data_IF_016528336710
#
_entry.id   IF_016528336710
#
_cell.length_a   1.000
_cell.length_b   1.000
_cell.length_c   1.000
_cell.angle_alpha   90.00
_cell.angle_beta   90.00
_cell.angle_gamma   90.00
#
_symmetry.space_group_name_H-M   'P 1'
#
loop_
_entity.id
_entity.type
_entity.pdbx_description
1 polymer ?
#
# COMPACT_ATOMS: atom_id res chain seq x y z
N UNK A 1 -48.16 25.72 -56.38
CA UNK A 1 -47.82 24.86 -55.85
C UNK A 1 -46.13 24.45 -56.16
N UNK A 2 -45.30 25.36 -56.54
CA UNK A 2 -43.78 24.63 -55.83
C UNK A 2 -43.73 25.74 -55.17
N UNK A 3 -44.22 27.15 -54.23
CA UNK A 3 -44.04 27.47 -53.13
C UNK A 3 -44.75 26.80 -51.77
N UNK A 4 -45.52 25.86 -51.77
CA UNK A 4 -45.88 24.92 -51.07
C UNK A 4 -44.92 23.89 -50.99
N UNK A 5 -44.48 23.40 -51.90
CA UNK A 5 -43.57 22.46 -51.59
C UNK A 5 -42.04 22.61 -51.45
N UNK A 6 -41.66 24.03 -51.29
CA UNK A 6 -40.60 24.25 -50.92
C UNK A 6 -40.88 24.59 -49.07
N UNK A 7 -41.83 24.95 -49.27
CA UNK A 7 -42.46 25.28 -47.25
C UNK A 7 -42.53 23.84 -46.83
N UNK A 8 -43.04 22.80 -47.12
CA UNK A 8 -43.55 21.64 -47.12
C UNK A 8 -41.82 20.60 -46.65
N UNK A 9 -40.94 20.89 -48.01
CA UNK A 9 -39.74 20.57 -47.72
C UNK A 9 -38.75 20.99 -46.23
N UNK A 10 -38.57 22.42 -46.09
CA UNK A 10 -38.03 23.13 -45.29
C UNK A 10 -38.69 23.07 -44.03
N UNK A 11 -39.73 22.82 -43.62
CA UNK A 11 -40.63 22.25 -42.32
C UNK A 11 -40.17 20.75 -42.03
N UNK A 12 -40.19 19.90 -43.16
CA UNK A 12 -39.54 18.77 -42.81
C UNK A 12 -38.22 18.93 -42.30
N UNK A 13 -36.84 19.71 -43.11
CA UNK A 13 -35.56 19.88 -43.16
C UNK A 13 -35.45 20.19 -41.22
N UNK A 14 -36.29 21.22 -40.90
CA UNK A 14 -36.12 21.73 -39.82
C UNK A 14 -36.65 20.65 -38.72
N UNK A 15 -37.34 19.96 -38.83
CA UNK A 15 -37.96 18.53 -37.79
C UNK A 15 -36.68 18.12 -38.07
N UNK A 16 -36.49 17.23 -38.81
CA UNK A 16 -34.77 16.68 -38.56
C UNK A 16 -33.72 17.32 -38.29
N UNK A 17 -33.70 18.52 -38.18
CA UNK A 17 -32.74 18.87 -37.41
C UNK A 17 -33.02 19.01 -36.35
N UNK A 18 -34.11 19.34 -35.85
CA UNK A 18 -34.31 19.21 -34.27
C UNK A 18 -34.29 17.67 -33.75
N UNK A 19 -35.12 17.02 -34.74
CA UNK A 19 -34.43 15.77 -34.24
C UNK A 19 -33.66 14.98 -34.19
N UNK A 20 -32.47 15.33 -34.78
CA UNK A 20 -31.02 15.06 -34.89
C UNK A 20 -30.63 15.94 -33.40
N UNK A 21 -31.01 17.29 -33.16
CA UNK A 21 -30.11 17.80 -32.18
C UNK A 21 -30.64 16.96 -31.07
N UNK A 22 -31.93 16.55 -30.70
CA UNK A 22 -32.61 16.20 -29.62
C UNK A 22 -31.70 14.87 -29.55
N UNK A 23 -31.41 13.66 -30.54
CA UNK A 23 -30.68 12.75 -30.45
C UNK A 23 -29.16 12.78 -30.09
N UNK A 24 -28.48 13.74 -30.57
CA UNK A 24 -27.44 14.21 -29.48
C UNK A 24 -27.70 14.60 -28.24
N UNK A 25 -28.53 15.23 -27.71
CA UNK A 25 -28.69 15.99 -26.52
C UNK A 25 -28.35 14.67 -26.07
N UNK A 26 -29.47 13.66 -26.00
CA UNK A 26 -29.47 12.26 -25.29
C UNK A 26 -28.66 11.33 -25.66
N UNK A 27 -27.49 11.70 -26.40
CA UNK A 27 -26.57 11.10 -26.20
C UNK A 27 -25.47 11.65 -25.42
N UNK A 28 -25.75 12.78 -25.32
CA UNK A 28 -24.49 13.86 -24.36
C UNK A 28 -25.59 13.51 -23.11
N UNK A 29 -26.49 13.27 -22.58
CA UNK A 29 -26.94 12.80 -21.57
C UNK A 29 -27.15 11.74 -21.36
N UNK A 30 -26.78 10.60 -22.06
CA UNK A 30 -26.37 9.60 -21.35
C UNK A 30 -25.26 8.90 -21.42
N UNK A 31 -24.05 9.25 -21.95
CA UNK A 31 -22.73 9.79 -21.25
C UNK A 31 -22.69 9.60 -19.90
N UNK A 32 -23.66 8.85 -19.25
CA UNK A 32 -22.86 9.18 -17.67
C UNK A 32 -21.52 8.89 -18.08
N UNK A 33 -20.17 10.12 -17.95
CA UNK A 33 -18.88 9.48 -17.63
C UNK A 33 -18.58 8.76 -16.16
N UNK A 34 -19.21 7.76 -16.03
CA UNK A 34 -18.73 6.60 -14.79
C UNK A 34 -17.62 7.27 -14.07
N UNK A 35 -18.06 8.18 -12.94
CA UNK A 35 -17.28 8.58 -12.09
C UNK A 35 -16.62 7.71 -11.36
N UNK A 36 -15.00 7.63 -11.71
CA UNK A 36 -14.10 6.59 -10.87
C UNK A 36 -14.89 6.77 -9.36
N UNK A 37 -14.76 5.54 -8.86
CA UNK A 37 -15.14 5.45 -7.69
C UNK A 37 -14.13 5.81 -7.21
N UNK A 38 -14.29 6.95 -6.27
CA UNK A 38 -13.23 7.67 -5.44
C UNK A 38 -12.98 7.16 -3.83
N UNK A 39 -13.52 6.09 -3.40
CA UNK A 39 -13.70 5.51 -2.33
C UNK A 39 -12.54 5.15 -1.32
N UNK A 40 -11.72 4.82 -2.37
CA UNK A 40 -9.94 4.24 -2.26
C UNK A 40 -9.40 5.00 -1.81
N UNK A 41 -9.66 6.33 -2.06
CA UNK A 41 -8.55 7.39 -0.95
C UNK A 41 -8.88 7.76 -0.31
N UNK A 42 -7.56 7.86 0.95
CA UNK A 42 -7.48 8.11 1.93
C UNK A 42 -8.44 9.96 2.45
N UNK A 43 -8.98 9.77 3.02
CA UNK A 43 -10.05 11.00 3.36
C UNK A 43 -10.29 11.67 4.89
N UNK A 44 -10.13 12.49 5.33
CA UNK A 44 -10.98 13.24 6.44
C UNK A 44 -10.71 14.44 7.13
N UNK A 45 -10.57 14.26 8.71
CA UNK A 45 -10.96 15.71 8.92
C UNK A 45 -9.17 16.29 8.86
N UNK A 46 -8.33 17.39 8.88
CA UNK A 46 -7.20 17.58 9.64
C UNK A 46 -7.73 18.70 10.75
N UNK A 47 -7.15 18.85 11.69
CA UNK A 47 -7.57 19.49 13.00
C UNK A 47 -6.09 20.40 13.18
N UNK A 48 -5.88 21.86 12.75
CA UNK A 48 -5.01 22.72 13.76
C UNK A 48 -5.41 23.30 15.01
N UNK A 49 -4.71 24.28 15.63
CA UNK A 49 -4.72 24.83 16.51
C UNK A 49 -5.91 26.01 16.28
N UNK A 50 -6.18 26.51 14.90
CA UNK A 50 -7.03 26.89 14.39
C UNK A 50 -7.80 26.55 13.61
N UNK A 51 -7.88 26.07 12.73
CA UNK A 51 -8.62 25.88 11.99
C UNK A 51 -8.79 23.99 11.47
N UNK A 52 -9.82 23.90 11.35
CA UNK A 52 -10.04 22.52 10.54
C UNK A 52 -9.85 22.28 9.17
N UNK A 53 -10.12 21.31 8.35
CA UNK A 53 -9.70 20.71 6.83
C UNK A 53 -10.17 19.47 6.39
N UNK A 54 -10.96 19.38 5.14
CA UNK A 54 -11.72 18.58 5.25
C UNK A 54 -12.19 18.07 3.35
N UNK A 55 -10.99 16.58 2.85
CA UNK A 55 -11.04 16.43 1.96
C UNK A 55 -10.08 15.47 1.62
N UNK A 56 -9.48 15.10 0.64
CA UNK A 56 -8.80 13.95 0.56
C UNK A 56 -7.28 14.12 0.98
N UNK A 57 -6.74 13.55 1.81
CA UNK A 57 -5.72 14.17 2.16
C UNK A 57 -4.28 12.69 1.60
N UNK A 58 -3.59 13.19 1.40
CA UNK A 58 -2.18 12.83 1.37
C UNK A 58 -1.22 13.34 2.01
N UNK A 59 -0.49 12.12 2.75
CA UNK A 59 0.42 12.02 3.90
C UNK A 59 1.56 12.09 3.06
N UNK A 60 2.48 13.27 3.49
CA UNK A 60 3.57 13.79 3.06
C UNK A 60 3.65 13.65 1.50
N UNK A 61 4.74 13.44 0.64
CA UNK A 61 4.90 13.19 -0.70
C UNK A 61 4.43 11.96 -1.40
N UNK A 62 3.83 11.21 -0.87
CA UNK A 62 3.60 9.67 -1.20
C UNK A 62 1.95 9.32 -0.75
N UNK A 63 1.61 8.91 0.53
CA UNK A 63 0.62 8.23 0.77
C UNK A 63 -0.18 8.77 0.75
N UNK A 64 -1.47 7.88 -0.09
CA UNK A 64 -2.53 8.93 -0.67
C UNK A 64 -3.86 8.02 -0.42
N UNK A 65 -3.75 6.57 -0.52
CA UNK A 65 -4.43 5.37 -0.48
C UNK A 65 -4.74 5.45 0.44
N UNK A 66 -5.89 4.57 0.99
CA UNK A 66 -6.18 3.51 2.30
C UNK A 66 -5.64 2.62 2.73
N UNK A 67 -5.19 1.73 1.29
CA UNK A 67 -3.59 0.53 1.33
C UNK A 67 -2.36 1.08 1.59
N UNK A 68 -2.24 2.61 1.63
CA UNK A 68 -1.11 3.11 2.08
C UNK A 68 -0.57 2.33 3.28
N UNK A 69 0.33 2.43 3.71
CA UNK A 69 1.04 2.44 5.07
C UNK A 69 1.58 3.32 5.84
N UNK A 70 1.04 3.70 7.29
CA UNK A 70 1.58 4.72 8.40
C UNK A 70 2.94 3.86 8.84
N UNK A 71 4.04 4.38 8.66
CA UNK A 71 5.43 3.71 9.29
C UNK A 71 5.65 4.34 10.41
N UNK A 72 5.95 3.71 11.85
CA UNK A 72 6.24 4.34 12.90
C UNK A 72 7.44 3.37 13.95
N UNK A 73 8.09 4.19 14.66
CA UNK A 73 8.91 3.14 16.05
C UNK A 73 7.87 3.18 16.99
N UNK A 74 7.57 1.63 17.35
CA UNK A 74 6.89 1.58 18.60
C UNK A 74 8.29 1.71 19.59
N UNK A 75 7.59 2.78 20.56
CA UNK A 75 7.86 3.08 22.04
C UNK A 75 7.96 2.10 23.23
N UNK A 76 7.58 1.04 23.11
CA UNK A 76 7.38 -0.02 23.66
C UNK A 76 6.92 -1.17 23.55
N UNK A 77 8.14 -2.30 23.50
CA UNK A 77 7.75 -4.05 23.32
C UNK A 77 7.20 -4.50 24.96
N UNK A 78 5.80 -4.60 24.72
CA UNK A 78 5.54 -5.37 26.09
C UNK A 78 5.59 -7.09 25.87
N UNK A 79 6.20 -7.27 24.86
CA UNK A 79 6.92 -8.63 25.35
C UNK A 79 8.37 -8.80 24.97
N UNK A 80 8.89 -7.92 25.46
CA UNK A 80 10.64 -7.82 25.39
C UNK A 80 11.64 -8.76 27.23
N UNK A 81 10.43 -8.55 27.69
CA UNK A 81 10.92 -9.51 29.16
C UNK A 81 10.40 -10.77 28.47
N UNK A 82 9.69 -11.25 27.70
CA UNK A 82 9.15 -12.81 27.64
C UNK A 82 10.44 -13.03 26.63
N UNK A 83 10.70 -12.18 25.64
CA UNK A 83 11.80 -12.27 24.76
C UNK A 83 13.40 -12.81 25.50
N UNK A 84 14.01 -11.93 26.28
CA UNK A 84 14.81 -12.02 27.18
C UNK A 84 14.58 -12.63 27.77
N UNK A 85 13.62 -13.32 28.83
CA UNK A 85 13.63 -14.74 29.72
C UNK A 85 13.66 -16.21 28.77
N UNK A 86 13.46 -16.03 27.38
CA UNK A 86 13.52 -17.01 26.84
C UNK A 86 14.44 -16.88 25.97
N UNK A 87 15.48 -16.29 25.21
CA UNK A 87 16.84 -15.61 25.25
C UNK A 87 17.72 -16.15 26.18
N UNK A 88 17.36 -16.30 27.79
CA UNK A 88 18.45 -16.62 28.66
C UNK A 88 18.44 -18.24 28.86
N UNK A 89 17.08 -18.51 28.17
CA UNK A 89 17.37 -20.26 28.46
C UNK A 89 17.99 -20.66 27.26
N UNK A 90 18.21 -20.09 26.09
CA UNK A 90 18.80 -20.82 24.81
C UNK A 90 20.06 -20.26 24.43
N UNK A 91 21.04 -19.72 25.28
CA UNK A 91 22.00 -19.32 24.81
C UNK A 91 22.87 -20.01 23.87
N UNK A 92 22.69 -21.10 23.24
CA UNK A 92 23.87 -21.52 22.29
C UNK A 92 23.01 -21.20 20.84
N UNK A 93 22.55 -20.89 20.44
CA UNK A 93 21.73 -20.64 19.13
C UNK A 93 22.03 -18.58 19.16
N UNK A 94 22.43 -17.88 19.22
CA UNK A 94 21.79 -16.47 18.55
C UNK A 94 22.93 -15.40 18.84
N UNK A 95 23.97 -16.30 18.85
CA UNK A 95 25.49 -15.13 18.09
C UNK A 95 25.10 -14.20 17.02
N UNK A 96 24.68 -14.81 16.16
CA UNK A 96 24.70 -13.91 14.76
C UNK A 96 23.50 -13.68 14.02
N UNK A 97 22.72 -12.55 14.75
CA UNK A 97 21.52 -11.88 14.75
C UNK A 97 21.75 -10.27 14.57
N UNK A 98 22.21 -10.40 12.94
CA UNK A 98 22.53 -8.90 12.63
C UNK A 98 20.87 -8.32 11.98
N UNK A 99 20.60 -7.06 12.05
CA UNK A 99 19.43 -6.39 12.10
C UNK A 99 19.11 -6.05 10.77
N UNK A 100 19.65 -6.81 9.59
CA UNK A 100 19.80 -5.76 8.70
C UNK A 100 18.57 -5.60 7.97
N UNK A 101 17.53 -4.74 7.99
CA UNK A 101 16.81 -4.37 7.42
C UNK A 101 17.44 -3.80 6.08
N UNK A 102 16.54 -4.92 4.90
CA UNK A 102 17.42 -4.17 3.68
C UNK A 102 16.38 -2.99 3.11
N UNK A 103 17.59 -2.05 2.87
CA UNK A 103 17.35 -0.83 1.66
C UNK A 103 16.13 -0.27 1.08
N UNK A 104 15.43 0.06 2.10
CA UNK A 104 14.70 1.64 2.07
C UNK A 104 15.11 2.00 3.15
N UNK A 105 15.45 3.46 3.15
CA UNK A 105 15.70 4.35 4.54
C UNK A 105 17.31 4.13 4.77
N UNK A 106 18.04 4.92 4.35
CA UNK A 106 19.43 4.70 4.59
C UNK A 106 19.55 6.02 5.83
N UNK A 107 20.79 4.86 6.95
CA UNK A 107 20.88 5.71 8.91
C UNK A 107 19.57 5.90 9.41
N UNK A 108 20.85 4.74 10.27
CA UNK A 108 20.81 4.82 11.87
C UNK A 108 19.57 4.66 12.69
N UNK A 109 18.86 3.70 13.77
CA UNK A 109 18.80 3.55 14.48
C UNK A 109 18.70 2.08 15.26
N UNK A 110 19.50 1.81 16.41
CA UNK A 110 19.25 0.70 17.01
C UNK A 110 18.11 0.43 17.84
N UNK A 111 17.41 -0.95 17.56
CA UNK A 111 16.36 -1.40 18.62
C UNK A 111 15.34 -0.51 18.77
N UNK A 112 14.46 -0.16 17.40
CA UNK A 112 12.89 0.32 17.63
C UNK A 112 12.19 -0.43 16.56
N UNK A 113 11.35 -1.56 17.74
CA UNK A 113 10.31 -2.80 16.37
C UNK A 113 9.26 -1.16 16.09
N UNK A 114 9.86 -1.68 14.61
CA UNK A 114 8.86 -1.22 13.44
C UNK A 114 7.05 -1.02 13.64
N UNK A 115 6.16 -0.41 13.21
CA UNK A 115 4.82 -0.46 13.67
C UNK A 115 4.84 -0.38 11.95
N UNK A 116 3.82 -0.61 11.29
CA UNK A 116 3.72 -0.62 9.56
C UNK A 116 2.32 -0.75 9.76
N UNK A 117 1.08 -0.37 9.56
CA UNK A 117 0.00 0.32 9.41
C UNK A 117 -0.75 0.47 7.86
N UNK A 118 -1.90 -0.60 7.51
CA UNK A 118 -2.41 0.54 6.70
C UNK A 118 -3.55 1.61 6.83
N UNK A 119 -3.05 2.94 6.47
CA UNK A 119 -4.08 3.66 6.97
C UNK A 119 -6.01 3.59 6.85
N UNK A 120 -6.36 2.40 6.15
CA UNK A 120 -7.72 1.97 6.40
C UNK A 120 -7.86 1.40 7.75
N UNK A 121 -7.44 1.10 8.41
CA UNK A 121 -7.24 0.55 9.46
C UNK A 121 -7.15 0.81 11.06
N UNK A 122 -6.26 2.77 10.41
CA UNK A 122 -6.41 3.83 11.89
C UNK A 122 -7.23 4.39 11.61
N UNK A 123 -8.18 4.60 12.54
CA UNK A 123 -9.66 5.41 13.02
C UNK A 123 -9.04 6.90 12.83
N UNK A 124 -7.78 7.41 13.87
CA UNK A 124 -7.39 8.60 14.69
C UNK A 124 -5.58 8.86 14.83
N UNK A 125 -5.37 9.40 14.15
CA UNK A 125 -4.08 10.09 14.57
C UNK A 125 -3.82 11.40 15.58
N UNK A 126 -2.82 11.40 16.51
CA UNK A 126 -2.80 12.40 17.46
C UNK A 126 -1.58 12.87 17.60
N UNK A 127 -1.53 14.28 17.38
CA UNK A 127 0.06 14.91 17.24
C UNK A 127 0.12 15.45 18.65
N UNK A 128 1.19 15.50 19.91
CA UNK A 128 1.23 15.85 20.93
C UNK A 128 2.53 16.61 21.16
N UNK A 129 2.98 17.04 19.79
CA UNK A 129 4.10 17.92 19.36
C UNK A 129 5.51 17.08 19.63
N UNK A 130 6.46 17.82 18.53
CA UNK A 130 8.03 17.07 18.02
C UNK A 130 7.41 15.39 17.61
N UNK A 131 8.37 14.62 17.28
CA UNK A 131 8.31 12.86 17.05
C UNK A 131 7.76 12.38 17.56
N UNK A 132 6.68 12.58 18.29
CA UNK A 132 5.59 11.39 19.24
C UNK A 132 4.49 11.61 19.04
N UNK A 133 3.57 10.21 18.42
CA UNK A 133 2.07 10.24 18.15
C UNK A 133 1.85 9.08 18.89
N UNK A 134 0.40 9.33 18.68
CA UNK A 134 -0.91 8.37 19.25
C UNK A 134 -1.51 7.95 17.87
N UNK A 135 -1.40 6.58 17.58
CA UNK A 135 -2.33 6.31 16.47
C UNK A 135 -3.24 5.37 17.04
N UNK A 136 -4.48 5.39 16.84
CA UNK A 136 -5.57 5.01 17.55
C UNK A 136 -6.40 4.36 16.34
N UNK A 137 -6.58 2.99 16.50
CA UNK A 137 -7.22 2.14 15.19
C UNK A 137 -8.45 2.21 15.59
N UNK A 138 -9.36 1.24 14.27
CA UNK A 138 -10.93 1.41 14.73
C UNK A 138 -11.83 0.17 15.43
N UNK A 139 -10.37 -0.34 16.46
CA UNK A 139 -10.90 -1.47 17.28
C UNK A 139 -10.80 -0.60 18.60
N UNK A 140 -10.01 0.91 18.56
CA UNK A 140 -10.13 1.71 19.52
C UNK A 140 -8.73 1.11 20.77
N UNK A 141 -8.03 0.48 19.86
CA UNK A 141 -6.53 0.58 20.56
C UNK A 141 -5.67 1.68 20.34
N UNK A 142 -4.79 2.00 21.30
CA UNK A 142 -4.09 3.11 21.06
C UNK A 142 -2.74 2.70 20.91
N UNK A 143 -1.21 3.31 19.97
CA UNK A 143 -0.28 2.93 20.10
C UNK A 143 0.47 4.16 20.33
N UNK A 144 1.32 4.07 21.19
CA UNK A 144 1.95 5.67 21.22
C UNK A 144 3.36 5.33 20.51
N UNK A 145 3.89 5.91 19.13
CA UNK A 145 5.06 5.68 18.40
C UNK A 145 5.53 7.06 18.30
N UNK A 146 7.07 6.78 18.01
CA UNK A 146 7.59 7.49 17.24
C UNK A 146 8.25 7.71 15.71
N UNK A 147 8.63 8.89 15.58
CA UNK A 147 9.24 9.46 14.28
C UNK A 147 11.05 8.54 13.61
N UNK A 148 11.05 8.30 15.30
CA UNK A 148 12.81 7.90 15.18
C UNK A 148 12.92 6.70 13.74
N UNK A 149 13.86 6.90 13.21
CA UNK A 149 14.22 6.31 11.59
C UNK A 149 12.74 5.64 11.05
N UNK A 150 11.78 6.54 10.88
CA UNK A 150 10.93 6.73 10.08
C UNK A 150 10.67 8.38 9.26
N UNK A 151 9.79 8.22 7.90
CA UNK A 151 9.79 9.33 7.33
C UNK A 151 7.81 9.96 7.80
N UNK A 152 7.36 9.48 7.86
CA UNK A 152 5.51 9.20 8.15
C UNK A 152 5.68 10.39 9.48
N UNK A 153 6.58 10.03 10.11
CA UNK A 153 5.76 11.16 11.54
C UNK A 153 7.21 12.36 11.53
N UNK A 154 6.84 13.61 11.62
CA UNK A 154 7.84 14.88 10.85
C UNK A 154 6.97 15.27 9.60
N UNK A 155 6.16 14.62 8.86
CA UNK A 155 5.91 15.15 7.07
C UNK A 155 4.84 16.16 7.00
N UNK A 156 4.84 16.30 6.03
CA UNK A 156 3.84 17.31 5.80
C UNK A 156 2.43 16.73 5.83
N UNK A 157 1.36 17.06 5.56
CA UNK A 157 0.13 16.81 5.55
C UNK A 157 -0.89 17.53 4.51
N UNK A 158 -1.21 16.88 3.23
CA UNK A 158 -1.63 17.91 2.64
C UNK A 158 -3.55 17.43 2.48
N UNK A 159 -3.94 18.02 2.44
CA UNK A 159 -5.40 18.17 1.94
C UNK A 159 -6.04 18.66 0.75
N UNK A 160 -7.19 18.20 0.09
CA UNK A 160 -7.68 18.46 -0.88
C UNK A 160 -9.25 19.17 -0.86
N UNK A 161 -9.00 20.21 0.18
CA UNK A 161 -10.72 20.46 0.78
C UNK A 161 -11.80 21.28 -0.26
N UNK A 162 -12.73 21.17 0.04
CA UNK A 162 -13.87 21.61 -0.89
C UNK A 162 -13.88 22.56 -1.61
N UNK A 163 -13.80 23.64 -0.28
CA UNK A 163 -13.61 25.14 -0.50
C UNK A 163 -12.45 25.69 -0.63
N UNK A 164 -11.07 25.54 -0.63
CA UNK A 164 -9.92 25.99 -0.05
C UNK A 164 -9.05 25.48 -1.10
N UNK A 165 -9.65 24.53 -1.56
CA UNK A 165 -8.50 23.71 -3.02
C UNK A 165 -7.44 22.88 -1.92
N UNK A 166 -6.37 22.86 -2.48
CA UNK A 166 -5.00 22.23 -1.98
C UNK A 166 -4.56 22.96 -0.52
N UNK A 167 -4.51 22.70 0.16
CA UNK A 167 -3.62 23.01 1.23
C UNK A 167 -2.83 22.12 2.05
N UNK A 168 -1.30 22.84 2.20
CA UNK A 168 -0.50 21.67 3.07
C UNK A 168 -0.36 22.26 4.43
N UNK A 169 -0.32 21.13 5.40
CA UNK A 169 -0.32 21.50 6.58
C UNK A 169 1.24 21.24 7.70
N UNK A 170 1.70 21.98 8.30
CA UNK A 170 3.52 21.15 8.23
C UNK A 170 2.96 20.67 10.27
N UNK A 171 3.68 19.65 9.93
CA UNK A 171 3.71 18.79 11.02
C UNK A 171 3.22 19.29 12.27
N UNK A 172 4.00 20.02 12.89
CA UNK A 172 3.82 21.11 14.05
C UNK A 172 2.45 21.67 13.98
N UNK A 173 1.93 21.96 13.24
CA UNK A 173 0.75 22.37 13.08
C UNK A 173 -0.61 21.59 13.27
N UNK A 174 -0.22 20.45 13.21
CA UNK A 174 -1.40 19.31 12.95
C UNK A 174 -1.24 18.98 14.16
N UNK A 175 -2.27 18.80 15.14
CA UNK A 175 -3.04 18.06 15.96
C UNK A 175 -3.24 16.91 16.33
N UNK A 176 -4.48 16.38 15.35
CA UNK A 176 -5.15 15.15 14.98
C UNK A 176 -5.51 15.07 13.43
N UNK A 177 -5.30 13.73 12.77
CA UNK A 177 -6.34 13.18 11.79
C UNK A 177 -7.33 12.74 12.27
N UNK A 178 -8.37 12.66 11.55
CA UNK A 178 -9.59 11.80 11.79
C UNK A 178 -10.01 11.44 10.34
N UNK A 179 -9.51 10.45 10.62
CA UNK A 179 -10.03 9.46 9.23
C UNK A 179 -11.34 8.98 9.08
N UNK A 180 -12.28 9.39 8.14
CA UNK A 180 -13.76 9.04 7.53
C UNK A 180 -13.61 8.26 6.48
N UNK A 181 -14.71 7.38 5.97
CA UNK A 181 -15.13 7.28 4.60
C UNK A 181 -15.11 8.26 3.64
N UNK A 182 -14.46 7.85 2.59
CA UNK A 182 -14.04 8.64 1.45
C UNK A 182 -15.52 8.95 0.61
N UNK A 183 -15.94 9.79 0.50
CA UNK A 183 -17.90 10.20 -0.71
C UNK A 183 -17.09 9.34 -1.99
N UNK A 184 -17.99 8.78 -2.70
CA UNK A 184 -18.52 8.18 -3.90
C UNK A 184 -18.24 8.62 -4.85
N UNK A 185 -18.15 9.89 -5.39
CA UNK A 185 -17.48 10.91 -5.91
C UNK A 185 -17.02 12.40 -5.43
N UNK A 186 -15.34 12.43 -5.15
CA UNK A 186 -15.08 14.07 -5.37
C UNK A 186 -15.13 14.48 -6.50
N UNK A 187 -14.92 15.81 -6.00
CA UNK A 187 -14.95 16.63 -7.36
C UNK A 187 -13.47 17.14 -7.59
N UNK A 188 -13.20 17.00 -6.57
CA UNK A 188 -11.82 17.57 -6.87
C UNK A 188 -10.81 16.08 -6.02
N UNK A 189 -9.29 16.12 -6.33
CA UNK A 189 -8.30 15.23 -6.19
C UNK A 189 -7.19 15.18 -6.28
N UNK A 190 -6.07 14.40 -5.85
CA UNK A 190 -4.95 14.52 -6.45
C UNK A 190 -4.37 14.12 -8.09
N UNK A 191 -4.56 13.31 -8.45
CA UNK A 191 -5.09 12.91 -9.82
C UNK A 191 -6.10 11.19 -9.80
N UNK A 192 -5.72 10.88 -10.62
CA UNK A 192 -6.10 9.38 -11.28
C UNK A 192 -5.35 8.80 -10.65
N UNK A 193 -5.70 7.34 -9.84
CA UNK A 193 -4.15 6.39 -9.93
C UNK A 193 -3.51 5.95 -10.68
N UNK A 194 -2.09 5.69 -10.71
CA UNK A 194 -1.46 4.48 -11.67
C UNK A 194 -1.88 3.40 -11.46
N UNK A 195 -2.33 2.33 -12.31
CA UNK A 195 -2.79 1.10 -12.23
C UNK A 195 -2.24 0.30 -13.41
N UNK A 196 -2.18 -1.15 -13.47
CA UNK A 196 -1.55 -1.63 -14.54
C UNK A 196 -0.79 -2.79 -14.14
N UNK A 197 -0.68 -3.19 -15.53
CA UNK A 197 0.38 -5.01 -15.06
C UNK A 197 1.32 -4.69 -15.46
N UNK A 198 2.37 -5.01 -13.93
CA UNK A 198 4.19 -5.43 -13.81
C UNK A 198 4.68 -6.35 -14.12
N UNK A 199 5.37 -6.51 -15.59
CA UNK A 199 5.58 -8.26 -15.65
C UNK A 199 7.49 -8.27 -15.54
N UNK A 200 7.48 -9.14 -14.87
CA UNK A 200 8.94 -9.13 -14.09
C UNK A 200 9.80 -10.51 -15.02
N UNK A 201 10.97 -10.41 -14.97
CA UNK A 201 11.13 -11.80 -15.66
C UNK A 201 11.40 -13.17 -15.26
N UNK A 202 11.40 -13.40 -13.90
CA UNK A 202 11.17 -14.67 -13.58
C UNK A 202 9.66 -14.69 -12.51
N UNK A 203 9.11 -14.07 -12.28
CA UNK A 203 7.74 -13.98 -11.47
C UNK A 203 6.65 -14.04 -11.83
N UNK A 204 7.10 -14.25 -13.46
CA UNK A 204 5.21 -13.58 -14.32
C UNK A 204 4.61 -11.85 -13.94
N UNK A 205 3.63 -12.21 -14.16
CA UNK A 205 3.04 -10.36 -13.96
C UNK A 205 2.21 -10.28 -12.72
N UNK A 206 2.16 -9.36 -12.15
CA UNK A 206 1.78 -8.69 -11.08
C UNK A 206 0.64 -7.43 -12.00
N UNK A 207 -0.54 -7.22 -11.01
CA UNK A 207 -2.09 -6.45 -11.49
C UNK A 207 -1.86 -5.44 -10.13
N UNK A 208 -1.98 -4.41 -10.45
CA UNK A 208 -2.74 -3.56 -9.01
C UNK A 208 -2.29 -1.78 -9.48
N UNK A 209 -2.75 -1.15 -8.51
CA UNK A 209 -1.92 -0.10 -7.82
C UNK A 209 -0.83 0.15 -8.02
N UNK A 210 0.32 1.42 -8.99
CA UNK A 210 1.93 1.56 -8.78
C UNK A 210 2.11 2.36 -8.32
N UNK A 211 3.34 2.35 -7.62
CA UNK A 211 3.57 3.42 -7.33
C UNK A 211 5.09 3.07 -7.90
N UNK A 212 5.56 4.45 -9.29
CA UNK A 212 6.52 4.05 -9.19
C UNK A 212 8.18 5.23 -8.86
N UNK A 213 8.95 4.13 -8.64
CA UNK A 213 10.46 4.41 -7.95
C UNK A 213 9.90 4.86 -6.81
N UNK A 214 9.11 4.74 -5.80
CA UNK A 214 8.42 4.58 -4.48
C UNK A 214 8.19 6.39 -4.64
N UNK A 215 7.64 6.59 -5.74
CA UNK A 215 7.25 8.19 -5.58
C UNK A 215 5.80 8.58 -6.29
N UNK A 216 5.91 8.60 -7.50
CA UNK A 216 4.64 8.52 -8.17
C UNK A 216 3.55 7.56 -8.30
N UNK A 217 2.54 7.95 -7.90
CA UNK A 217 1.37 6.99 -8.05
C UNK A 217 -0.06 8.00 -8.64
N UNK A 218 -0.01 9.22 -9.22
CA UNK A 218 -1.14 9.59 -10.03
C UNK A 218 -0.94 10.37 -11.44
N UNK A 219 -1.72 10.09 -11.74
CA UNK A 219 -1.09 10.08 -13.89
C UNK A 219 -0.99 11.81 -13.87
N UNK A 220 -1.29 12.75 -12.95
CA UNK A 220 -0.65 14.10 -12.91
C UNK A 220 0.53 14.32 -12.54
N UNK A 221 1.33 12.80 -12.26
CA UNK A 221 2.93 13.41 -11.96
C UNK A 221 3.70 12.88 -13.14
N UNK A 222 4.73 13.03 -12.81
CA UNK A 222 5.81 13.09 -14.18
C UNK A 222 6.85 11.88 -14.02
N UNK A 223 7.34 11.26 -15.56
CA UNK A 223 8.38 10.54 -15.69
C UNK A 223 9.28 11.85 -15.74
N UNK A 224 10.64 11.90 -15.57
CA UNK A 224 11.47 12.54 -16.29
C UNK A 224 13.10 11.70 -16.62
N UNK A 225 13.28 11.84 -17.76
CA UNK A 225 14.70 11.73 -18.20
C UNK A 225 15.11 12.66 -19.41
N UNK A 226 16.22 11.92 -20.01
CA UNK A 226 16.68 12.76 -21.03
C UNK A 226 16.63 11.89 -22.34
N UNK A 227 16.24 12.60 -23.65
CA UNK A 227 16.29 11.80 -25.20
C UNK A 227 17.65 12.37 -25.69
N UNK A 228 18.02 11.99 -27.18
CA UNK A 228 18.74 12.53 -27.69
C UNK A 228 18.46 13.83 -28.32
N UNK A 229 17.22 14.34 -27.90
CA UNK A 229 17.04 15.79 -28.91
C UNK A 229 16.60 17.01 -27.38
N UNK A 230 16.52 16.01 -25.89
CA UNK A 230 17.28 16.94 -24.83
C UNK A 230 16.11 16.31 -23.63
N UNK A 231 15.98 17.17 -22.33
CA UNK A 231 15.69 16.72 -21.46
C UNK A 231 13.70 16.25 -22.04
N UNK A 232 13.28 15.58 -21.23
CA UNK A 232 11.66 15.30 -21.48
C UNK A 232 10.95 15.50 -20.21
N UNK A 233 9.95 15.60 -19.54
CA UNK A 233 9.17 15.27 -18.58
C UNK A 233 7.87 15.22 -18.40
N UNK A 234 7.19 14.13 -18.52
CA UNK A 234 5.75 13.38 -19.39
C UNK A 234 4.92 12.91 -18.11
N UNK A 235 3.99 13.55 -18.31
CA UNK A 235 3.04 12.97 -17.47
C UNK A 235 2.19 11.71 -17.06
N UNK A 236 2.56 10.43 -16.54
CA UNK A 236 2.70 9.45 -16.59
C UNK A 236 0.85 8.79 -17.08
N UNK A 237 -0.29 9.68 -17.02
CA UNK A 237 -1.26 9.98 -17.57
C UNK A 237 -1.36 9.71 -18.98
N UNK A 238 -0.32 9.86 -19.59
CA UNK A 238 0.05 9.72 -20.95
C UNK A 238 0.70 8.93 -21.58
N UNK A 239 1.38 8.45 -20.80
CA UNK A 239 2.06 7.02 -21.11
C UNK A 239 1.11 6.08 -21.00
N UNK A 240 1.91 4.56 -21.90
CA UNK A 240 1.09 3.74 -22.06
C UNK A 240 1.80 2.59 -21.80
N UNK A 241 3.06 2.48 -22.10
CA UNK A 241 4.14 1.86 -21.39
C UNK A 241 5.50 2.29 -20.83
N UNK A 242 5.86 1.80 -20.04
CA UNK A 242 7.58 1.59 -19.36
C UNK A 242 8.26 0.26 -19.71
N UNK A 243 9.51 -0.05 -20.38
CA UNK A 243 10.17 -0.62 -20.49
C UNK A 243 11.70 -0.85 -20.12
N UNK A 244 12.45 -1.54 -19.87
CA UNK A 244 13.63 -1.25 -19.59
C UNK A 244 13.99 -1.99 -20.36
N UNK A 245 15.10 -1.33 -21.00
CA UNK A 245 16.49 -1.44 -21.80
C UNK A 245 17.16 -1.21 -21.90
N UNK A 246 18.25 -1.82 -21.69
CA UNK A 246 19.95 -1.33 -21.35
C UNK A 246 20.23 -0.65 -20.69
N UNK A 247 20.57 1.01 -20.67
CA UNK A 247 20.73 1.42 -19.72
C UNK A 247 19.77 2.93 -19.02
N UNK A 248 18.29 2.60 -19.96
CA UNK A 248 17.24 3.38 -19.68
C UNK A 248 16.33 2.75 -20.23
N UNK A 249 15.44 3.25 -20.49
CA UNK A 249 13.87 2.52 -20.89
C UNK A 249 13.24 3.27 -22.39
N UNK A 250 12.64 2.06 -22.86
CA UNK A 250 11.28 2.90 -23.67
C UNK A 250 10.30 2.95 -23.50
N UNK A 251 9.88 4.09 -23.37
CA UNK A 251 8.74 4.51 -23.29
C UNK A 251 7.38 4.97 -24.58
N UNK A 252 6.50 4.49 -24.18
CA UNK A 252 5.48 4.85 -24.86
C UNK A 252 4.17 5.10 -24.67
N UNK A 253 4.10 6.16 -25.50
CA UNK A 253 3.17 7.20 -25.39
C UNK A 253 1.29 6.63 -25.92
N UNK A 254 0.49 7.25 -25.48
CA UNK A 254 -0.93 6.51 -25.63
C UNK A 254 -1.03 7.60 -27.06
N UNK A 255 -0.53 8.15 -27.53
CA UNK A 255 -0.09 9.15 -28.82
C UNK A 255 0.41 7.85 -30.19
N UNK A 256 1.32 6.82 -29.85
CA UNK A 256 1.62 6.04 -30.45
C UNK A 256 3.42 6.76 -30.81
N UNK A 257 3.75 7.52 -30.39
CA UNK A 257 4.71 7.57 -29.75
C UNK A 257 6.13 6.64 -29.32
N UNK A 258 7.40 6.96 -29.72
CA UNK A 258 7.90 6.12 -28.78
C UNK A 258 9.36 6.93 -28.54
N UNK A 259 9.94 6.79 -26.92
CA UNK A 259 10.83 7.81 -26.87
C UNK A 259 12.18 6.79 -25.91
N UNK A 260 13.60 6.67 -26.62
CA UNK A 260 14.22 5.79 -25.35
C UNK A 260 14.60 7.25 -24.46
N UNK A 261 14.33 6.56 -23.04
CA UNK A 261 14.89 7.68 -22.70
C UNK A 261 16.15 7.32 -21.42
N UNK A 262 16.87 8.30 -20.90
CA UNK A 262 17.95 7.46 -19.94
C UNK A 262 18.42 8.91 -18.81
N UNK A 263 19.04 9.04 -17.76
CA UNK A 263 19.54 10.24 -17.56
C UNK A 263 18.98 10.51 -15.87
N UNK A 264 17.56 10.00 -15.50
CA UNK A 264 17.27 10.15 -14.16
C UNK A 264 16.87 8.69 -13.64
N UNK A 265 16.48 8.67 -12.60
CA UNK A 265 16.14 7.60 -11.91
C UNK A 265 14.82 6.85 -12.33
N UNK A 266 14.18 7.38 -12.45
CA UNK A 266 12.96 7.19 -13.35
C UNK A 266 12.94 6.08 -14.06
N UNK A 267 14.06 6.00 -14.94
CA UNK A 267 14.15 5.32 -16.47
C UNK A 267 15.19 4.44 -16.07
N UNK A 268 16.34 4.39 -14.91
CA UNK A 268 17.52 3.92 -15.11
C UNK A 268 17.39 2.66 -13.77
N UNK A 269 18.75 2.43 -13.52
CA UNK A 269 19.03 1.63 -12.62
C UNK A 269 19.27 2.10 -11.25
N UNK A 270 18.96 3.46 -10.88
CA UNK A 270 18.80 4.51 -10.25
C UNK A 270 17.17 4.29 -9.44
N UNK A 271 16.22 3.95 -10.27
CA UNK A 271 15.42 3.71 -9.81
C UNK A 271 15.05 2.48 -8.52
N UNK A 272 14.25 2.98 -7.47
CA UNK A 272 14.32 2.48 -6.08
C UNK A 272 13.08 1.21 -5.86
N UNK A 273 12.78 0.89 -7.09
CA UNK A 273 11.40 -0.21 -7.48
C UNK A 273 10.60 -0.04 -8.23
N UNK A 274 9.32 -0.77 -7.80
CA UNK A 274 8.38 -0.45 -8.63
C UNK A 274 6.94 -1.11 -7.44
N UNK A 275 6.63 -0.43 -6.62
CA UNK A 275 5.72 -1.09 -5.87
C UNK A 275 4.06 -1.19 -6.53
N UNK A 276 3.31 -2.45 -6.04
CA UNK A 276 2.57 -2.61 -6.68
C UNK A 276 1.62 -3.36 -5.03
N UNK A 277 0.32 -2.56 -5.03
CA UNK A 277 -0.95 -2.83 -4.16
C UNK A 277 -1.69 -3.45 -4.68
N UNK A 278 -1.93 -5.55 -4.22
CA UNK A 278 -2.40 -6.00 -4.99
C UNK A 278 -3.58 -6.42 -4.04
N UNK A 279 -4.96 -6.30 -4.41
CA UNK A 279 -5.70 -6.52 -3.24
C UNK A 279 -6.15 -8.12 -3.11
N UNK A 280 -6.09 -8.64 -1.93
CA UNK A 280 -6.20 -10.07 -1.45
C UNK A 280 -4.27 -10.49 -1.27
N UNK A 281 -3.87 -9.58 -1.01
CA UNK A 281 -2.06 -10.03 -1.25
C UNK A 281 -1.52 -8.72 -0.19
N UNK A 282 -1.54 -7.57 -0.63
CA UNK A 282 -0.59 -6.68 0.60
C UNK A 282 0.36 -5.24 -1.03
N UNK A 283 1.49 -5.37 -0.64
CA UNK A 283 2.25 -4.63 -1.46
C UNK A 283 3.22 -5.74 -1.99
N UNK A 284 3.70 -5.37 -3.15
CA UNK A 284 4.82 -6.31 -3.74
C UNK A 284 5.32 -5.50 -4.07
N UNK A 285 6.95 -5.22 -4.12
CA UNK A 285 7.49 -4.25 -4.30
C UNK A 285 8.97 -5.04 -5.32
N UNK A 286 8.95 -5.11 -6.54
CA UNK A 286 9.38 -5.08 -7.31
C UNK A 286 10.89 -4.60 -7.86
N UNK A 287 12.01 -4.82 -7.68
CA UNK A 287 13.38 -4.43 -7.57
C UNK A 287 13.55 -3.79 -9.44
N UNK A 288 14.12 -2.76 -9.61
CA UNK A 288 14.67 -2.52 -10.60
C UNK A 288 14.84 -3.44 -11.39
N UNK A 289 15.90 -4.56 -10.94
CA UNK A 289 16.97 -5.65 -11.35
C UNK A 289 15.85 -6.79 -12.77
N UNK A 290 14.71 -6.71 -12.00
CA UNK A 290 13.69 -8.32 -11.69
C UNK A 290 12.53 -7.21 -12.94
N UNK A 291 12.37 -6.35 -12.53
CA UNK A 291 11.44 -5.40 -13.81
C UNK A 291 11.60 -5.48 -15.16
N UNK A 292 10.85 -5.47 -15.55
CA UNK A 292 11.12 -5.81 -17.15
C UNK A 292 10.02 -4.47 -18.07
N UNK A 293 8.45 -4.55 -17.66
CA UNK A 293 7.55 -3.51 -18.34
C UNK A 293 6.63 -3.45 -17.80
N UNK A 294 5.80 -2.50 -17.91
CA UNK A 294 4.52 -1.77 -16.97
C UNK A 294 3.63 -1.30 -18.47
N UNK A 295 2.56 -2.33 -18.47
CA UNK A 295 1.48 -1.62 -18.85
C UNK A 295 0.46 -0.74 -18.26
N UNK A 296 0.17 0.56 -18.59
CA UNK A 296 -0.85 1.44 -17.73
C UNK A 296 -2.16 1.29 -18.27
N UNK A 297 -2.96 0.76 -17.55
CA UNK A 297 -4.42 0.86 -17.33
C UNK A 297 -5.24 1.89 -16.82
N UNK A 298 -6.61 2.02 -16.87
CA UNK A 298 -7.64 2.86 -16.42
C UNK A 298 -7.50 2.09 -15.47
N UNK A 299 -7.60 2.29 -14.09
CA UNK A 299 -8.16 1.85 -12.62
C UNK A 299 -9.79 2.14 -12.89
N UNK A 300 -10.16 0.82 -12.68
CA UNK A 300 -12.17 0.97 -12.49
C UNK A 300 -12.39 1.63 -11.17
N UNK A 301 -11.48 1.43 -9.94
CA UNK A 301 -11.69 2.40 -8.87
C UNK A 301 -10.34 2.75 -8.14
N UNK A 302 -10.66 3.33 -6.93
CA UNK A 302 -9.49 4.16 -6.70
C UNK A 302 -8.70 3.36 -5.69
N UNK A 303 -9.05 1.58 -5.14
CA UNK A 303 -9.05 0.43 -4.67
C UNK A 303 -10.09 0.46 -3.25
N UNK A 304 -9.91 -0.16 -2.39
CA UNK A 304 -11.07 -0.63 -1.41
C UNK A 304 -11.61 0.88 -0.67
N UNK A 305 -12.83 0.97 -0.17
CA UNK A 305 -13.13 1.65 0.38
C UNK A 305 -12.61 1.70 2.03
N UNK A 306 -12.90 2.43 2.39
CA UNK A 306 -12.72 2.80 3.71
C UNK A 306 -13.29 1.74 4.92
N UNK A 307 -14.91 1.70 4.74
CA UNK A 307 -15.19 0.50 5.44
C UNK A 307 -14.82 -0.88 5.05
N UNK A 308 -14.36 -0.90 3.87
CA UNK A 308 -13.94 -2.38 3.90
C UNK A 308 -12.40 -2.71 4.82
N UNK A 309 -12.15 -1.94 5.32
CA UNK A 309 -10.94 -1.98 6.25
C UNK A 309 -11.22 -2.33 7.62
N UNK A 310 -12.13 -3.21 7.93
CA UNK A 310 -12.86 -3.78 9.28
C UNK A 310 -12.04 -3.64 10.57
N UNK A 311 -13.18 -3.44 11.89
CA UNK A 311 -12.20 -3.34 12.68
C UNK A 311 -11.04 -4.14 13.39
N UNK A 312 -9.87 -4.29 13.54
CA UNK A 312 -9.06 -4.72 13.64
C UNK A 312 -9.09 -5.76 14.87
N UNK A 313 -8.45 -7.00 14.52
CA UNK A 313 -8.63 -8.37 15.69
C UNK A 313 -7.20 -9.02 16.10
N UNK A 314 -7.13 -9.43 17.20
CA UNK A 314 -6.00 -10.09 17.90
C UNK A 314 -5.50 -11.04 16.59
N UNK A 315 -4.32 -11.56 16.42
CA UNK A 315 -3.92 -13.16 15.97
C UNK A 315 -4.50 -14.20 16.60
N UNK A 316 -5.12 -15.10 16.17
CA UNK A 316 -5.91 -16.39 16.32
C UNK A 316 -5.82 -17.19 15.72
N UNK A 317 -5.58 -18.43 16.14
CA UNK A 317 -5.22 -19.64 15.36
C UNK A 317 -4.30 -21.07 16.13
N UNK A 318 -4.48 -21.56 15.27
CA UNK A 318 -4.07 -23.31 15.55
C UNK A 318 -2.32 -23.42 15.22
N UNK A 319 -1.78 -23.89 16.15
CA UNK A 319 -0.38 -24.17 16.01
C UNK A 319 -0.11 -25.59 15.66
N UNK A 320 0.61 -25.67 15.47
CA UNK A 320 1.26 -27.66 15.05
C UNK A 320 2.53 -27.83 15.20
N UNK A 321 2.82 -28.77 15.66
CA UNK A 321 4.69 -28.99 16.45
C UNK A 321 4.95 -30.61 15.73
N UNK A 322 5.91 -30.11 15.22
CA UNK A 322 6.76 -30.91 14.76
C UNK A 322 6.65 -32.65 15.39
N UNK A 323 6.72 -32.91 17.46
CA UNK A 323 6.35 -33.70 17.81
C UNK A 323 5.07 -34.19 18.27
N UNK A 324 4.10 -33.92 16.80
CA UNK A 324 2.45 -34.41 16.95
C UNK A 324 1.63 -33.63 18.32
N UNK A 325 1.83 -32.45 18.43
CA UNK A 325 1.22 -31.68 19.55
C UNK A 325 0.33 -30.62 18.50
N UNK A 326 -0.25 -30.47 19.16
CA UNK A 326 -1.03 -29.06 18.77
C UNK A 326 -1.52 -27.49 19.63
N UNK A 327 -1.65 -26.51 19.69
CA UNK A 327 -1.88 -25.40 20.31
C UNK A 327 -2.68 -24.50 19.78
N UNK A 328 -3.65 -24.00 20.31
CA UNK A 328 -4.90 -22.93 19.49
C UNK A 328 -5.00 -22.20 20.83
N UNK A 329 -5.19 -20.58 20.25
CA UNK A 329 -5.27 -19.59 20.88
C UNK A 329 -4.92 -17.93 20.39
N UNK A 330 -4.89 -17.07 21.11
CA UNK A 330 -4.48 -15.69 20.63
C UNK A 330 -2.30 -16.26 19.98
N UNK A 331 -1.70 -15.72 19.25
CA UNK A 331 -0.80 -15.86 18.75
C UNK A 331 -0.40 -14.72 18.83
N UNK A 332 0.69 -14.51 19.65
CA UNK A 332 1.88 -13.30 19.41
C UNK A 332 3.04 -14.01 18.06
N UNK A 333 2.98 -13.42 16.98
CA UNK A 333 4.06 -13.68 16.24
C UNK A 333 5.17 -13.40 16.30
N UNK A 334 6.63 -14.10 16.07
CA UNK A 334 7.76 -13.15 16.10
C UNK A 334 8.13 -12.66 17.43
N UNK A 335 7.27 -12.38 17.90
CA UNK A 335 7.27 -11.94 19.61
C UNK A 335 6.91 -10.41 19.57
N UNK A 336 6.46 -9.89 18.70
CA UNK A 336 5.69 -8.50 18.58
C UNK A 336 4.59 -8.34 17.65
N UNK A 337 4.45 -9.12 16.58
CA UNK A 337 3.07 -8.96 15.93
C UNK A 337 1.68 -9.54 16.56
N UNK A 338 0.52 -9.32 16.96
CA UNK A 338 -0.20 -9.24 17.79
C UNK A 338 -1.86 -9.26 17.10
N UNK A 339 -1.39 -8.39 15.71
CA UNK A 339 -2.92 -8.06 15.41
C UNK A 339 -2.87 -8.30 13.68
N UNK A 340 -3.97 -9.20 13.43
CA UNK A 340 -4.42 -9.10 12.27
C UNK A 340 -4.12 -8.42 10.92
N UNK A 341 -3.40 -6.76 11.01
CA UNK A 341 -3.62 -5.50 10.30
C UNK A 341 -2.00 -5.56 10.93
N UNK A 342 -0.94 -6.43 11.40
CA UNK A 342 0.61 -6.46 11.08
C UNK A 342 0.92 -7.14 9.58
N UNK A 343 2.09 -6.78 9.57
CA UNK A 343 2.34 -7.33 8.11
C UNK A 343 3.66 -8.52 8.49
N UNK A 344 3.30 -9.55 7.57
CA UNK A 344 4.55 -10.41 7.31
C UNK A 344 5.47 -10.06 6.10
N UNK A 345 6.45 -10.05 6.29
CA UNK A 345 7.57 -9.96 5.00
C UNK A 345 8.07 -10.85 5.01
N UNK A 346 8.10 -11.08 3.48
CA UNK A 346 9.23 -11.98 2.86
C UNK A 346 9.62 -11.80 1.24
N UNK A 347 10.64 -12.71 0.68
CA UNK A 347 11.10 -12.66 -0.62
C UNK A 347 10.88 -13.84 -1.18
N UNK A 348 10.64 -13.24 -2.60
CA UNK A 348 10.69 -14.24 -3.17
C UNK A 348 11.46 -14.14 -4.61
N UNK A 349 13.28 -14.27 -4.46
CA UNK A 349 14.18 -13.64 -5.18
C UNK A 349 14.02 -12.42 -5.59
N UNK A 350 14.05 -11.38 -6.57
CA UNK A 350 14.07 -10.03 -6.38
C UNK A 350 13.06 -9.43 -6.26
N UNK A 351 11.89 -10.14 -5.45
CA UNK A 351 10.61 -9.23 -4.95
C UNK A 351 10.28 -9.79 -3.48
N UNK A 352 9.61 -8.17 -3.08
CA UNK A 352 9.86 -8.47 -1.83
C UNK A 352 7.96 -8.25 -1.61
N UNK A 353 7.71 -9.15 -0.45
CA UNK A 353 6.00 -9.25 0.14
C UNK A 353 5.82 -8.64 1.07
N UNK A 354 5.19 -7.85 1.48
CA UNK A 354 4.45 -7.11 2.89
C UNK A 354 3.25 -7.27 2.56
N UNK A 355 2.65 -8.51 3.64
CA UNK A 355 1.34 -9.08 3.67
C UNK A 355 0.18 -9.34 5.14
N UNK A 356 -0.57 -8.54 5.10
CA UNK A 356 -1.33 -8.47 6.27
C UNK A 356 -1.47 -9.71 6.73
N UNK A 357 -1.59 -10.14 8.02
CA UNK A 357 -1.38 -11.38 8.50
C UNK A 357 -3.25 -11.43 8.02
N UNK A 358 -4.21 -10.91 8.13
CA UNK A 358 -5.28 -10.97 7.47
C UNK A 358 -6.02 -11.78 6.46
N UNK A 359 -4.72 -11.50 5.43
CA UNK A 359 -4.60 -12.07 3.81
C UNK A 359 -4.23 -13.20 4.06
N UNK A 360 -3.66 -13.53 5.40
CA UNK A 360 -2.68 -15.03 5.59
C UNK A 360 -3.64 -16.38 5.81
N UNK A 361 -3.97 -17.46 5.62
CA UNK A 361 -4.29 -18.58 5.59
C UNK A 361 -3.40 -19.69 6.19
N UNK A 362 -2.49 -19.52 6.20
CA UNK A 362 -1.99 -20.56 7.19
C UNK A 362 -0.26 -20.22 6.59
N UNK A 363 0.71 -20.44 7.39
CA UNK A 363 2.22 -20.36 7.30
C UNK A 363 2.98 -22.03 7.60
N UNK A 364 3.60 -22.93 6.86
CA UNK A 364 4.30 -23.91 6.95
C UNK A 364 5.87 -23.89 6.88
N UNK A 365 6.84 -23.63 7.67
CA UNK A 365 8.31 -23.41 7.36
C UNK A 365 8.39 -24.90 6.50
N UNK A 366 9.48 -24.78 5.59
CA UNK A 366 10.04 -25.74 4.98
C UNK A 366 11.47 -26.29 4.83
N UNK A 367 12.16 -25.57 5.32
CA UNK A 367 13.75 -25.34 5.91
C UNK A 367 13.92 -23.80 6.53
N UNK A 368 15.00 -23.87 6.70
CA UNK A 368 16.13 -22.64 7.84
C UNK A 368 16.01 -21.35 6.99
N UNK A 369 15.53 -21.50 5.72
CA UNK A 369 15.70 -20.07 5.03
C UNK A 369 13.86 -19.27 4.77
N UNK A 370 13.12 -20.57 4.24
CA UNK A 370 12.12 -20.60 3.49
C UNK A 370 10.56 -21.17 4.03
N UNK A 371 9.62 -20.50 4.18
CA UNK A 371 8.48 -20.75 4.18
C UNK A 371 7.13 -20.81 3.08
N UNK A 372 6.21 -21.53 3.13
CA UNK A 372 5.53 -21.58 2.04
C UNK A 372 4.15 -20.59 3.15
N UNK A 373 3.56 -19.84 2.25
CA UNK A 373 2.51 -18.75 2.71
C UNK A 373 1.39 -18.91 1.57
N UNK A 374 0.53 -19.66 2.53
CA UNK A 374 -0.95 -19.72 1.92
C UNK A 374 -1.90 -18.72 2.05
N UNK A 375 -1.93 -17.91 1.32
CA UNK A 375 -3.15 -16.39 1.34
C UNK A 375 -4.94 -17.17 1.13
N UNK A 376 -5.50 -16.16 1.63
CA UNK A 376 -7.23 -16.71 1.81
C UNK A 376 -7.65 -16.45 0.78
N UNK A 377 -7.21 -15.95 -0.58
CA UNK A 377 -7.84 -16.18 -1.61
C UNK A 377 -7.15 -17.38 -2.53
N UNK A 378 -6.19 -18.84 -1.66
CA UNK A 378 -6.23 -19.77 -2.17
C UNK A 378 -4.46 -19.64 -2.72
N UNK A 379 -4.00 -18.51 -3.11
CA UNK A 379 -2.87 -18.01 -3.73
C UNK A 379 -1.58 -18.92 -3.04
N UNK A 380 -0.73 -19.36 -3.11
CA UNK A 380 0.83 -20.25 -2.64
C UNK A 380 1.75 -19.48 -2.75
N UNK A 381 2.29 -19.03 -1.95
CA UNK A 381 3.64 -17.80 -2.05
C UNK A 381 5.40 -18.90 -1.15
N UNK A 382 5.88 -18.90 -1.81
CA UNK A 382 7.61 -19.28 -1.17
C UNK A 382 8.21 -18.29 -1.00
N UNK A 383 8.41 -17.79 0.19
CA UNK A 383 8.92 -16.92 0.88
C UNK A 383 10.02 -16.80 1.83
N UNK A 384 11.20 -16.32 1.41
CA UNK A 384 12.45 -16.62 2.23
C UNK A 384 12.75 -15.13 2.72
N UNK A 385 14.46 -15.65 2.82
CA UNK A 385 15.37 -14.38 3.47
C UNK A 385 14.66 -13.25 3.80
N UNK A 386 13.99 -13.55 4.61
CA UNK A 386 13.51 -12.56 6.01
C UNK A 386 12.61 -13.14 7.22
N UNK A 387 13.02 -12.32 8.51
CA UNK A 387 13.04 -13.11 9.71
C UNK A 387 11.57 -13.37 9.95
N UNK A 388 10.46 -12.92 9.10
CA UNK A 388 9.28 -14.00 9.48
C UNK A 388 8.98 -15.22 9.34
N UNK A 389 9.95 -15.21 8.17
CA UNK A 389 9.81 -17.10 6.95
C UNK A 389 10.77 -17.64 7.14
N UNK A 390 11.47 -17.55 7.97
CA UNK A 390 13.40 -17.73 8.23
C UNK A 390 13.73 -18.39 9.73
N UNK A 391 14.56 -19.25 9.63
CA UNK A 391 14.98 -19.45 11.14
C UNK A 391 14.94 -18.55 12.06
N UNK A 392 15.35 -17.45 11.32
CA UNK A 392 15.56 -16.03 12.54
C UNK A 392 14.11 -15.71 13.29
N UNK A 393 13.00 -16.14 13.14
CA UNK A 393 12.02 -15.97 13.66
C UNK A 393 12.21 -17.05 15.31
N UNK A 394 11.77 -15.79 16.27
CA UNK A 394 11.37 -15.49 17.41
C UNK A 394 10.81 -16.87 18.08
N UNK A 395 9.84 -17.13 17.05
CA UNK A 395 8.66 -18.27 17.50
C UNK A 395 7.49 -17.78 18.16
N UNK A 396 6.50 -18.73 18.99
CA UNK A 396 5.32 -17.78 18.88
C UNK A 396 4.90 -17.82 20.30
N UNK A 397 4.40 -17.39 21.02
CA UNK A 397 3.52 -17.07 21.99
C UNK A 397 2.01 -17.56 22.03
N UNK A 398 1.49 -18.76 22.20
CA UNK A 398 0.12 -19.08 22.74
C UNK A 398 -0.50 -18.86 23.55
N UNK A 399 -1.38 -17.90 23.60
CA UNK A 399 -2.37 -17.88 25.07
C UNK A 399 -3.53 -18.18 24.61
N UNK A 400 -3.83 -19.63 25.34
CA UNK A 400 -4.84 -20.64 25.36
C UNK A 400 -6.02 -20.06 26.41
N UNK A 401 -7.51 -19.95 25.98
CA UNK A 401 -8.43 -19.68 26.64
C UNK A 401 -8.24 -20.14 27.99
N UNK A 402 -8.38 -18.85 28.86
CA UNK A 402 -8.97 -19.41 30.16
C UNK A 402 -7.21 -19.28 31.25
N UNK A 403 -6.03 -19.18 30.13
CA UNK A 403 -4.51 -19.12 30.67
C UNK A 403 -3.84 -17.57 30.87
N UNK A 404 -3.13 -16.85 31.33
CA UNK A 404 -2.70 -15.91 31.78
C UNK A 404 -1.22 -16.08 31.36
N UNK A 405 -0.87 -17.85 30.93
CA UNK A 405 0.42 -17.99 30.83
C UNK A 405 0.54 -18.83 29.46
N UNK A 406 1.13 -17.97 28.43
CA UNK A 406 1.20 -18.62 27.10
C UNK A 406 2.19 -19.83 26.94
N UNK A 407 2.18 -20.50 26.23
CA UNK A 407 2.73 -21.50 25.69
C UNK A 407 3.83 -21.05 24.46
N UNK A 408 4.96 -21.23 24.74
CA UNK A 408 5.96 -20.50 23.90
C UNK A 408 6.41 -21.81 23.07
N UNK A 409 6.21 -22.00 21.78
CA UNK A 409 6.94 -22.52 20.33
C UNK A 409 8.02 -21.97 19.50
N UNK A 410 9.38 -22.71 19.76
CA UNK A 410 9.88 -22.08 18.94
C UNK A 410 9.84 -22.43 17.86
N UNK A 411 10.44 -21.27 16.54
CA UNK A 411 9.94 -21.67 15.29
C UNK A 411 10.83 -22.77 14.45
N UNK A 412 11.39 -23.25 14.92
CA UNK A 412 12.23 -25.23 14.59
C UNK A 412 11.23 -26.33 14.70
N UNK A 413 10.31 -25.76 16.20
CA UNK A 413 9.51 -27.06 16.22
C UNK A 413 7.27 -26.83 15.70
N UNK A 414 7.72 -25.38 15.07
CA UNK A 414 6.27 -25.38 14.27
C UNK A 414 6.29 -26.12 12.85
N UNK A 415 5.86 -27.05 12.65
CA UNK A 415 5.24 -27.61 11.19
C UNK A 415 4.38 -26.59 10.51
N UNK A 416 3.29 -25.93 11.24
CA UNK A 416 2.40 -25.36 10.54
C UNK A 416 1.62 -24.40 11.59
N UNK A 417 1.24 -23.38 11.00
CA UNK A 417 0.62 -22.30 11.60
C UNK A 417 -0.40 -22.08 10.84
N UNK A 418 -1.95 -21.99 10.91
CA UNK A 418 -3.69 -22.15 10.67
C UNK A 418 -4.30 -20.79 11.31
N UNK A 419 -4.28 -19.89 10.61
CA UNK A 419 -5.09 -18.42 11.28
C UNK A 419 -6.79 -18.99 11.26
N UNK A 420 -7.31 -17.89 12.09
CA UNK A 420 -9.11 -18.06 12.07
C UNK A 420 -9.27 -17.19 10.86
#
# INVERSE_FOLDING_TARGET
MIDSIIEFVERKRKNILLFIGLVVALLIATTNLIAQNTEGYMYGKVYTRDNQYEGQIRWGDEEAYWHDHFNAAKIENPYGRDLDRYREKNKDSWRDIDWRISSIWEDKAQTVHQISLQFGDIQEIRNYGGDRVTVKLKNGEEYKVSGRGYNDVGTEIQVIDAELGKIGINWDRMEKVEFLPTPKNLKDGFGKPLYGKVETYRKGTFEGFIEWDHDERFSSEKLDGDTRDGDVSIAFGNIKSIERRGSGSVVNIKSGRELYMTGSNDVNDGNRGILIAVDGIGKIDVSWRDFVRVDFEEAKSTGQPYSNYTTPRGLKGKVLKYRGGEVSGKIVFDLDETLEVELLEGKDDEIEYKIPFRNIKSITPKNYNFSTVVLRNGKELLLGDQRDVSADNSGLLIYTDGSSTPEYVEWKNVTEIVFE
#
